data_IF_386309517016
#
_entry.id   IF_386309517016
#
_cell.length_a   1.000
_cell.length_b   1.000
_cell.length_c   1.000
_cell.angle_alpha   90.00
_cell.angle_beta   90.00
_cell.angle_gamma   90.00
#
_symmetry.space_group_name_H-M   'P 1'
#
loop_
_entity.id
_entity.type
_entity.pdbx_description
1 polymer ?
#
# COMPACT_ATOMS: atom_id res chain seq x y z
N UNK A 1 -8.54 2.42 -14.60
CA UNK A 1 -7.30 3.59 -14.28
C UNK A 1 -5.95 2.61 -14.74
N UNK A 2 -4.94 3.48 -15.30
CA UNK A 2 -4.02 2.76 -15.72
C UNK A 2 -2.76 2.57 -14.78
N UNK A 3 -1.93 1.38 -14.99
CA UNK A 3 -0.67 0.90 -13.87
C UNK A 3 -0.39 2.13 -13.36
N UNK A 4 -0.29 3.21 -15.05
CA UNK A 4 1.10 4.30 -14.03
C UNK A 4 0.41 5.48 -13.31
N UNK A 5 -1.25 5.47 -13.15
CA UNK A 5 -1.98 6.69 -12.12
C UNK A 5 -1.90 5.77 -11.14
N UNK A 6 -1.90 4.56 -10.99
CA UNK A 6 -1.87 3.57 -9.87
C UNK A 6 -0.60 4.11 -8.81
N UNK A 7 0.92 3.46 -9.52
CA UNK A 7 1.65 4.04 -9.15
C UNK A 7 2.10 5.21 -8.95
N UNK A 8 1.77 6.00 -9.02
CA UNK A 8 1.44 7.70 -8.79
C UNK A 8 0.94 7.95 -7.56
N UNK A 9 -0.77 7.23 -7.83
CA UNK A 9 -1.27 7.47 -6.25
C UNK A 9 -0.93 6.85 -5.21
N UNK A 10 -0.20 5.74 -5.49
CA UNK A 10 0.26 5.18 -4.14
C UNK A 10 1.65 5.69 -3.56
N UNK A 11 2.69 5.97 -4.42
CA UNK A 11 3.91 7.04 -4.24
C UNK A 11 3.48 8.14 -3.90
N UNK A 12 2.39 8.69 -4.62
CA UNK A 12 2.19 9.83 -3.32
C UNK A 12 1.08 9.87 -1.87
N UNK A 13 0.44 8.89 -1.66
CA UNK A 13 -0.07 8.33 -0.40
C UNK A 13 1.35 8.01 0.36
N UNK A 14 2.07 7.22 0.28
CA UNK A 14 3.33 7.03 0.71
C UNK A 14 4.08 8.43 1.13
N UNK A 15 4.62 9.27 0.14
CA UNK A 15 4.92 10.43 0.65
C UNK A 15 4.10 11.46 1.59
N UNK A 16 2.91 11.38 1.38
CA UNK A 16 1.97 12.36 2.63
C UNK A 16 2.45 11.37 3.62
N UNK A 17 1.91 10.12 4.05
CA UNK A 17 2.53 9.68 5.02
C UNK A 17 3.59 9.67 5.44
N UNK A 18 4.56 9.39 5.42
CA UNK A 18 5.85 9.52 5.51
C UNK A 18 6.05 11.08 5.94
N UNK A 19 5.46 12.10 5.42
CA UNK A 19 5.62 13.94 6.04
C UNK A 19 4.65 14.00 7.24
N UNK A 20 3.42 13.19 7.15
CA UNK A 20 2.62 13.43 8.28
C UNK A 20 1.39 13.67 8.02
N UNK A 21 1.62 14.35 6.49
CA UNK A 21 0.51 14.87 6.08
C UNK A 21 -0.82 13.62 5.90
N UNK A 22 -0.45 12.15 6.11
CA UNK A 22 -1.26 11.11 5.70
C UNK A 22 -1.73 10.15 6.94
N UNK A 23 -2.96 10.02 7.12
CA UNK A 23 -2.67 9.47 8.57
C UNK A 23 -2.79 7.50 7.63
N UNK A 24 -2.48 6.65 8.81
CA UNK A 24 -2.38 5.09 8.19
C UNK A 24 -3.57 4.42 7.45
N UNK A 25 -4.74 5.36 8.10
CA UNK A 25 -6.16 4.78 7.02
C UNK A 25 -6.22 5.16 6.02
N UNK A 26 -6.06 6.43 5.67
CA UNK A 26 -6.05 6.89 4.99
C UNK A 26 -5.15 6.03 3.52
N UNK A 27 -4.12 6.36 3.99
CA UNK A 27 -3.10 5.10 3.38
C UNK A 27 -4.07 3.76 2.89
N UNK A 28 -4.15 3.07 3.57
CA UNK A 28 -5.32 1.70 3.58
C UNK A 28 -5.87 1.97 2.49
N UNK A 29 -6.94 2.75 2.74
CA UNK A 29 -7.93 3.07 1.60
C UNK A 29 -7.51 3.31 0.54
N UNK A 30 -6.56 4.08 0.22
CA UNK A 30 -5.87 3.94 -1.04
C UNK A 30 -5.60 3.01 -1.99
N UNK A 31 -4.75 1.67 -0.99
CA UNK A 31 -4.04 0.67 -1.20
C UNK A 31 -5.59 -0.08 -1.33
N UNK A 32 -6.70 -0.27 -0.75
CA UNK A 32 -7.83 -1.47 -1.17
C UNK A 32 -8.62 -0.68 -2.52
N UNK A 33 -8.38 0.48 -2.50
CA UNK A 33 -9.42 0.87 -3.80
C UNK A 33 -8.57 0.62 -4.59
N UNK A 34 -7.20 0.63 -5.12
CA UNK A 34 -6.64 -0.01 -5.77
C UNK A 34 -6.64 -1.03 -6.63
N UNK A 35 -7.84 -2.01 -6.19
CA UNK A 35 -8.50 -3.28 -6.47
C UNK A 35 -8.64 -3.98 -7.90
N UNK A 36 -9.84 -3.10 -8.33
CA UNK A 36 -9.74 -3.03 -9.76
C UNK A 36 -8.26 -2.56 -10.76
N UNK A 37 -7.47 -1.87 -10.45
CA UNK A 37 -6.27 -1.88 -11.28
C UNK A 37 -5.26 -2.80 -11.44
N UNK A 38 -5.33 -3.35 -10.35
CA UNK A 38 -4.90 -5.00 -10.08
C UNK A 38 -5.35 -6.10 -10.78
N UNK A 39 -6.51 -6.19 -11.08
CA UNK A 39 -7.36 -7.74 -11.61
C UNK A 39 -6.22 -7.17 -13.05
N UNK A 40 -5.82 -6.75 -13.97
CA UNK A 40 -4.83 -6.53 -14.99
C UNK A 40 -3.90 -6.87 -14.80
N UNK A 41 -3.24 -7.20 -13.53
CA UNK A 41 -1.79 -7.58 -13.46
C UNK A 41 -1.21 -9.07 -13.53
N UNK A 42 -0.21 -9.43 -13.70
CA UNK A 42 0.24 -10.68 -13.30
C UNK A 42 -0.07 -10.96 -12.03
N UNK A 43 -0.93 -12.58 -11.82
CA UNK A 43 -1.32 -12.85 -10.67
C UNK A 43 -0.02 -12.64 -9.46
N UNK A 44 1.15 -13.05 -9.59
CA UNK A 44 1.88 -12.83 -8.86
C UNK A 44 2.02 -11.61 -7.90
N UNK A 45 2.14 -10.60 -8.68
CA UNK A 45 1.54 -8.96 -8.50
C UNK A 45 0.57 -8.82 -7.59
N UNK A 46 -0.82 -9.35 -7.85
CA UNK A 46 -1.54 -9.27 -7.47
C UNK A 46 -1.70 -10.30 -5.88
N UNK A 47 -1.13 -11.04 -6.13
CA UNK A 47 -0.89 -11.78 -4.71
C UNK A 47 0.39 -11.13 -3.53
N UNK A 48 1.43 -10.66 -4.09
CA UNK A 48 2.42 -9.89 -2.93
C UNK A 48 1.33 -8.58 -2.84
N UNK A 49 0.57 -7.87 -3.94
CA UNK A 49 0.00 -6.59 -3.22
C UNK A 49 -0.89 -6.78 -1.86
N UNK A 50 -1.89 -8.29 -2.12
CA UNK A 50 -2.93 -8.97 -1.37
C UNK A 50 -2.50 -9.00 -0.09
N UNK A 51 -0.71 -9.55 0.17
CA UNK A 51 -0.19 -9.34 1.51
C UNK A 51 -0.13 -8.38 1.93
N UNK A 52 0.55 -7.88 1.17
CA UNK A 52 0.84 -6.04 1.66
C UNK A 52 -0.33 -5.55 2.45
N UNK A 53 -1.23 -5.80 1.72
CA UNK A 53 -2.70 -4.74 2.06
C UNK A 53 -3.11 -5.15 4.05
N UNK A 54 -3.44 -6.88 3.75
CA UNK A 54 -3.99 -7.69 5.00
C UNK A 54 -2.49 -7.59 5.92
N UNK A 55 -1.24 -7.02 5.48
CA UNK A 55 -0.19 -6.87 6.63
C UNK A 55 -0.43 -5.62 7.17
N UNK A 56 -0.84 -4.56 6.65
CA UNK A 56 -1.14 -3.15 6.68
C UNK A 56 -2.52 -2.99 7.39
N UNK A 57 -3.26 -3.87 7.17
CA UNK A 57 -4.68 -3.55 7.96
C UNK A 57 -4.09 -4.27 9.61
N UNK A 58 -3.31 -5.75 9.65
CA UNK A 58 -3.34 -5.79 10.86
C UNK A 58 -2.30 -4.98 11.81
N UNK A 59 -1.38 -3.92 10.97
CA UNK A 59 -0.41 -3.24 11.55
C UNK A 59 -1.60 -2.06 11.78
N UNK A 60 -2.77 -1.52 11.22
CA UNK A 60 -3.33 -0.46 11.84
C UNK A 60 -3.85 -0.59 12.75
N UNK A 61 -4.47 -2.09 13.21
CA UNK A 61 -5.46 -2.75 14.32
C UNK A 61 -3.79 -2.91 15.33
N UNK A 62 -2.96 -3.05 15.54
CA UNK A 62 -2.12 -3.04 16.38
C UNK A 62 -2.04 -1.64 16.92
N UNK A 63 -1.51 -0.82 15.61
CA UNK A 63 -1.24 0.83 16.22
C UNK A 63 -2.88 1.19 17.04
N UNK A 64 -3.96 0.90 16.77
CA UNK A 64 -5.09 1.52 17.18
C UNK A 64 -5.15 0.90 18.61
N UNK A 65 -4.77 -0.41 19.16
CA UNK A 65 -4.35 -0.79 20.53
C UNK A 65 -3.23 -0.30 21.12
N UNK A 66 -2.30 0.51 20.65
CA UNK A 66 -0.99 0.57 21.65
C UNK A 66 0.02 -0.19 21.24
N UNK A 67 -0.05 -0.71 20.32
CA UNK A 67 1.22 -1.88 19.89
C UNK A 67 2.22 -1.08 19.39
N UNK A 68 3.78 -1.69 19.13
CA UNK A 68 4.42 -1.31 18.39
C UNK A 68 4.09 -1.30 17.08
N UNK A 69 4.41 -0.23 15.83
CA UNK A 69 3.93 -0.82 14.26
C UNK A 69 5.17 -0.65 13.87
N UNK A 70 4.60 -1.85 12.63
CA UNK A 70 5.74 -2.31 11.69
C UNK A 70 5.51 -1.89 10.46
N UNK A 71 4.38 -0.48 10.26
CA UNK A 71 4.51 0.25 9.17
C UNK A 71 5.71 0.94 8.24
N UNK A 72 7.01 0.69 8.94
CA UNK A 72 8.12 1.53 8.49
C UNK A 72 8.49 0.33 7.30
N UNK A 73 8.13 -1.23 7.71
CA UNK A 73 8.77 -2.48 6.70
C UNK A 73 7.73 -2.54 5.98
N UNK A 74 6.35 -2.26 6.39
CA UNK A 74 5.51 -2.02 5.15
C UNK A 74 5.77 -1.35 4.02
N UNK A 75 5.63 -0.49 4.58
CA UNK A 75 6.32 1.31 3.40
C UNK A 75 7.02 0.37 2.74
N UNK A 76 8.33 -0.17 3.12
CA UNK A 76 9.81 -0.53 2.16
C UNK A 76 8.92 -1.18 1.37
N UNK A 77 8.18 -2.74 1.70
CA UNK A 77 7.67 -3.92 0.83
C UNK A 77 6.89 -3.20 -0.43
N UNK A 78 5.91 -2.25 0.65
CA UNK A 78 5.13 -2.04 -1.08
C UNK A 78 5.81 -1.03 -1.97
N UNK A 79 6.71 0.08 -1.48
CA UNK A 79 7.74 0.60 -2.43
C UNK A 79 8.51 -0.03 -3.41
N UNK A 80 9.04 -1.59 -2.72
CA UNK A 80 9.64 -2.87 -3.56
C UNK A 80 8.57 -2.94 -4.80
N UNK A 81 7.53 -3.81 -4.18
CA UNK A 81 6.01 -4.16 -5.04
C UNK A 81 6.21 -3.02 -6.33
N UNK A 82 5.76 -1.47 -6.13
CA UNK A 82 5.56 -0.70 -6.76
C UNK A 82 6.64 -0.52 -8.17
N UNK A 83 8.04 -1.15 -8.07
CA UNK A 83 9.39 -1.40 -8.81
C UNK A 83 8.92 -2.07 -9.74
N UNK A 84 8.29 -3.35 -8.96
CA UNK A 84 7.77 -4.42 -10.20
C UNK A 84 6.80 -4.43 -11.05
N UNK A 85 5.92 -3.38 -10.62
CA UNK A 85 4.59 -2.98 -11.51
C UNK A 85 4.68 -2.42 -12.76
N UNK A 86 4.38 -3.04 -14.26
CA UNK A 86 4.38 -2.72 -15.74
C UNK A 86 3.42 -1.14 -15.49
N UNK A 87 4.75 0.05 -16.14
CA UNK A 87 4.36 1.31 -16.45
C UNK A 87 3.93 1.27 -17.42
#
# INVERSE_FOLDING_TARGET
MSNRSLVASIENGISAYEQGNLELLALECLVVNAGSALEAMPYHLIQQFEEIRGDLQIDRFRSEDGFVSGTSELITRLRAWLDHVPK
#
